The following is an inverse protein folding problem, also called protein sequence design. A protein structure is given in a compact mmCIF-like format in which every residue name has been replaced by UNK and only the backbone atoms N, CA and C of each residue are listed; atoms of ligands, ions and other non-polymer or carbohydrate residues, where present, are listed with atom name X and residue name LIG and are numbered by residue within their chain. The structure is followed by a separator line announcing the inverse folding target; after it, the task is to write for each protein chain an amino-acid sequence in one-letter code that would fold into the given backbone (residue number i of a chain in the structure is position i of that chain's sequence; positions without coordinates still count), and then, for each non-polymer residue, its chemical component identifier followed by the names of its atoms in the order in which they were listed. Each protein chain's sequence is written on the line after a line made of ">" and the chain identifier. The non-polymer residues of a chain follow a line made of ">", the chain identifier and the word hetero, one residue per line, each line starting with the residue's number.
data_IF_252657889355
#
_entry.id   IF_252657889355
#
_cell.length_a   1.000
_cell.length_b   1.000
_cell.length_c   1.000
_cell.angle_alpha   90.00
_cell.angle_beta   90.00
_cell.angle_gamma   90.00
#
_symmetry.space_group_name_H-M   'P 1'
#
loop_
_entity.id
_entity.type
_entity.pdbx_description
1 polymer ?
#
# COMPACT_ATOMS: atom_id res chain seq x y z
N UNK A 1 7.20 10.21 -13.49
CA UNK A 1 7.78 10.53 -12.53
C UNK A 1 7.79 10.88 -11.09
N UNK A 2 6.63 11.87 -11.14
CA UNK A 2 6.28 12.17 -10.05
C UNK A 2 6.17 11.41 -8.51
N UNK A 3 5.50 10.32 -8.74
CA UNK A 3 5.92 8.83 -7.63
C UNK A 3 7.26 8.69 -6.80
N UNK A 4 8.20 9.02 -7.89
CA UNK A 4 9.76 8.95 -6.94
C UNK A 4 10.01 9.53 -6.22
N UNK A 5 8.71 11.35 -6.31
CA UNK A 5 9.14 12.32 -5.46
C UNK A 5 8.59 12.12 -4.02
N UNK A 6 7.63 11.23 -3.49
CA UNK A 6 6.98 11.08 -2.42
C UNK A 6 7.85 10.09 -1.58
N UNK A 7 8.11 10.54 -0.86
CA UNK A 7 8.76 10.23 0.08
C UNK A 7 8.27 10.37 1.94
N UNK A 8 7.56 9.80 2.33
CA UNK A 8 6.60 9.31 3.44
C UNK A 8 6.81 8.03 4.50
N UNK A 9 6.92 8.34 5.67
CA UNK A 9 7.08 6.87 6.44
C UNK A 9 5.87 5.68 5.75
N UNK A 10 4.80 6.15 5.97
CA UNK A 10 3.46 5.02 5.54
C UNK A 10 2.88 4.52 4.29
N UNK A 11 4.36 5.64 3.23
CA UNK A 11 3.76 5.00 2.01
C UNK A 11 5.36 4.06 1.57
N UNK A 12 4.86 3.33 0.54
CA UNK A 12 5.89 2.77 -0.33
C UNK A 12 6.96 3.56 -1.10
N UNK A 13 8.44 3.50 -0.61
CA UNK A 13 9.37 4.18 -1.65
C UNK A 13 9.23 4.09 -3.11
N UNK A 14 8.97 4.49 -3.70
CA UNK A 14 9.35 4.23 -5.51
C UNK A 14 10.49 4.64 -5.64
N UNK A 15 11.73 3.57 -6.28
CA UNK A 15 13.13 3.94 -6.59
C UNK A 15 13.06 4.53 -8.24
N UNK A 16 12.22 3.42 -8.78
CA UNK A 16 12.49 3.27 -10.33
C UNK A 16 11.25 3.03 -11.03
N UNK A 17 11.24 3.78 -12.46
CA UNK A 17 10.44 3.09 -13.21
C UNK A 17 10.81 2.25 -14.95
N UNK A 18 10.72 1.13 -15.09
CA UNK A 18 11.48 0.88 -16.18
C UNK A 18 10.36 0.61 -16.74
N UNK A 19 10.99 0.65 -18.44
CA UNK A 19 10.05 -0.09 -19.73
C UNK A 19 10.84 -1.62 -20.07
N UNK A 20 10.21 -2.45 -20.69
CA UNK A 20 11.17 -3.88 -21.01
C UNK A 20 9.93 -4.07 -22.53
N UNK A 21 10.54 -4.17 -23.33
CA UNK A 21 9.99 -4.50 -24.64
C UNK A 21 10.33 -6.12 -24.92
N UNK A 22 8.72 -6.76 -24.45
CA UNK A 22 8.79 -8.39 -24.86
C UNK A 22 8.93 -8.11 -26.26
N UNK A 23 9.95 -9.09 -26.42
CA UNK A 23 10.45 -9.50 -27.99
C UNK A 23 9.42 -10.61 -28.37
N UNK A 24 9.16 -10.99 -28.27
CA UNK A 24 7.94 -12.09 -28.55
C UNK A 24 6.74 -11.67 -29.05
N UNK A 25 5.78 -10.80 -28.16
CA UNK A 25 4.60 -9.80 -28.57
C UNK A 25 4.69 -8.46 -29.08
N UNK A 26 6.16 -8.17 -29.08
CA UNK A 26 6.09 -6.86 -29.39
C UNK A 26 5.47 -5.92 -28.53
N UNK A 27 4.62 -6.31 -27.16
CA UNK A 27 4.70 -4.81 -26.10
C UNK A 27 5.80 -4.64 -25.22
N UNK A 28 5.36 -2.84 -25.12
CA UNK A 28 5.95 -2.51 -23.71
C UNK A 28 5.46 -2.47 -22.31
N UNK A 29 6.00 -3.41 -21.40
CA UNK A 29 5.42 -3.94 -20.12
C UNK A 29 6.63 -2.37 -19.24
N UNK A 30 5.62 -2.02 -18.54
CA UNK A 30 6.17 -0.68 -17.41
C UNK A 30 6.36 -1.78 -15.91
N UNK A 31 7.30 -1.72 -15.66
CA UNK A 31 7.98 -2.38 -14.24
C UNK A 31 8.03 -0.79 -13.01
N UNK A 32 7.46 -1.39 -11.89
CA UNK A 32 7.86 0.12 -10.86
C UNK A 32 9.04 -0.60 -9.69
N UNK A 33 9.90 -0.16 -9.65
CA UNK A 33 11.13 -0.54 -8.61
C UNK A 33 10.66 -0.09 -7.35
N UNK A 34 10.78 -0.64 -6.76
CA UNK A 34 10.10 -0.31 -5.14
C UNK A 34 10.65 -0.25 -3.75
N UNK A 35 10.84 -0.55 -2.89
CA UNK A 35 10.99 -0.76 -1.43
C UNK A 35 10.38 -2.04 -1.20
N UNK A 36 11.01 -2.83 -0.88
CA UNK A 36 10.63 -4.04 -0.40
C UNK A 36 9.95 -4.45 1.04
N UNK A 37 8.51 -3.96 1.14
CA UNK A 37 7.43 -4.04 2.51
C UNK A 37 7.51 -5.79 2.87
N UNK A 38 8.09 -5.57 4.09
CA UNK A 38 8.43 -7.01 4.91
C UNK A 38 6.51 -6.79 5.23
N UNK A 39 6.59 -7.92 6.34
CA UNK A 39 5.17 -8.05 7.57
C UNK A 39 4.22 -8.37 6.25
N UNK A 40 3.18 -8.13 6.90
CA UNK A 40 1.46 -8.77 6.56
C UNK A 40 0.68 -7.77 6.11
N UNK A 41 0.04 -8.08 4.95
CA UNK A 41 -1.02 -7.34 4.33
C UNK A 41 -2.13 -6.92 5.51
N UNK A 42 -3.02 -6.34 5.57
CA UNK A 42 -4.47 -6.59 7.07
C UNK A 42 -5.24 -6.84 6.40
N UNK A 43 -5.19 -7.37 5.32
CA UNK A 43 -5.87 -8.35 4.60
C UNK A 43 -5.53 -9.85 5.36
N UNK A 44 -4.51 -10.18 4.84
CA UNK A 44 -4.05 -11.46 5.86
C UNK A 44 -4.06 -11.88 7.92
N UNK A 45 -3.97 -10.44 8.23
CA UNK A 45 -3.95 -10.12 9.78
C UNK A 45 -5.37 -10.61 9.91
N UNK A 46 -6.35 -9.80 8.85
CA UNK A 46 -8.01 -9.90 9.17
C UNK A 46 -8.48 -11.46 8.65
N UNK A 47 -7.73 -12.16 8.20
CA UNK A 47 -8.18 -13.25 7.57
C UNK A 47 -7.57 -14.62 8.82
N UNK A 48 -6.22 -14.19 9.37
CA UNK A 48 -5.67 -15.06 10.57
C UNK A 48 -7.01 -15.05 11.70
N UNK A 49 -7.44 -14.06 12.22
CA UNK A 49 -8.34 -13.63 13.12
C UNK A 49 -9.60 -14.90 12.90
N UNK A 50 -9.72 -15.97 13.37
CA UNK A 50 -11.13 -16.67 13.45
C UNK A 50 -11.43 -16.89 14.91
N UNK A 51 -13.13 -16.77 14.29
CA UNK A 51 -13.59 -17.33 16.31
C UNK A 51 -13.75 -18.84 15.72
N UNK A 52 -14.17 -19.22 17.25
CA UNK A 52 -13.99 -21.15 16.98
C UNK A 52 -15.51 -21.60 15.70
N UNK A 53 -16.17 -20.41 15.84
CA UNK A 53 -17.00 -21.13 14.44
C UNK A 53 -16.25 -20.79 12.99
N UNK A 54 -15.35 -20.32 12.59
CA UNK A 54 -14.53 -20.29 11.68
C UNK A 54 -15.19 -19.00 11.13
N UNK A 55 -15.68 -17.90 12.05
CA UNK A 55 -16.29 -16.66 11.32
C UNK A 55 -15.05 -15.45 11.35
N UNK A 56 -14.91 -14.71 10.43
CA UNK A 56 -14.06 -13.15 10.43
C UNK A 56 -14.24 -12.98 12.14
N UNK A 57 -12.81 -12.82 12.79
CA UNK A 57 -13.16 -12.09 14.28
C UNK A 57 -12.84 -10.83 13.80
N UNK A 58 -13.48 -9.69 14.37
CA UNK A 58 -13.26 -8.08 14.11
C UNK A 58 -11.65 -7.69 14.66
N UNK A 59 -11.15 -7.05 14.21
CA UNK A 59 -10.18 -6.41 14.92
C UNK A 59 -10.82 -5.43 15.80
N UNK A 60 -9.98 -5.91 17.25
CA UNK A 60 -10.11 -4.12 18.24
C UNK A 60 -10.31 -3.04 17.76
N UNK A 61 -11.09 -2.24 18.00
CA UNK A 61 -11.41 -0.96 18.20
C UNK A 61 -10.20 -0.14 17.96
N UNK A 62 -9.67 -0.27 18.69
CA UNK A 62 -8.45 0.63 19.26
C UNK A 62 -6.97 -0.05 17.96
N UNK A 63 -7.11 -1.09 17.27
CA UNK A 63 -6.33 -1.40 16.75
C UNK A 63 -6.70 -1.30 15.21
N UNK A 64 -7.79 -1.26 14.93
CA UNK A 64 -8.41 -0.47 13.67
C UNK A 64 -8.38 0.78 13.74
N UNK A 65 -8.86 1.35 14.76
CA UNK A 65 -7.98 3.05 14.97
C UNK A 65 -6.65 3.23 14.77
N UNK A 66 -5.60 2.50 15.23
CA UNK A 66 -4.11 2.67 14.75
C UNK A 66 -4.08 2.77 13.35
N UNK A 67 -4.53 1.66 12.44
CA UNK A 67 -4.07 1.47 11.37
C UNK A 67 -5.06 2.93 10.72
N UNK A 68 -6.09 3.09 10.77
CA UNK A 68 -6.71 4.16 10.28
C UNK A 68 -6.13 5.67 10.20
N UNK A 69 -5.04 5.57 11.67
CA UNK A 69 -4.26 6.75 11.71
C UNK A 69 -2.95 7.33 10.87
N UNK A 70 -2.44 5.58 10.62
CA UNK A 70 -1.60 5.92 9.83
C UNK A 70 -1.41 5.82 8.32
N UNK A 71 -2.11 5.36 8.02
CA UNK A 71 -3.12 5.60 6.68
C UNK A 71 -3.82 6.93 6.01
N UNK A 72 -4.28 7.51 7.35
CA UNK A 72 -4.87 8.81 7.10
C UNK A 72 -3.43 9.83 7.16
N UNK A 73 -2.23 9.84 7.74
CA UNK A 73 -1.20 10.15 7.84
C UNK A 73 -0.70 9.86 6.18
N UNK A 74 -0.37 9.23 5.90
CA UNK A 74 -0.14 9.10 4.42
C UNK A 74 -1.36 9.84 3.34
N UNK A 75 -2.16 9.41 3.45
CA UNK A 75 -3.42 10.02 2.29
C UNK A 75 -3.30 11.98 2.63
N UNK A 76 -3.15 12.30 3.83
CA UNK A 76 -2.80 13.62 3.69
C UNK A 76 -1.37 14.03 3.16
N UNK A 77 -0.44 12.95 3.28
CA UNK A 77 0.57 13.66 2.64
C UNK A 77 0.59 13.93 1.33
N UNK A 78 -0.38 13.08 0.52
CA UNK A 78 -0.45 12.75 -0.99
C UNK A 78 -1.45 14.19 -1.13
N UNK A 79 -2.08 14.50 -0.78
CA UNK A 79 -3.00 15.34 -0.84
C UNK A 79 -3.02 16.67 -0.39
N UNK A 80 -1.26 16.85 0.48
CA UNK A 80 -1.14 18.02 0.44
C UNK A 80 -0.19 18.78 -0.97
N UNK A 81 0.27 17.01 -1.48
CA UNK A 81 0.77 17.44 -3.14
C UNK A 81 -0.30 17.72 -3.92
N UNK A 82 -1.72 17.93 -4.18
CA UNK A 82 -2.65 17.11 -4.98
C UNK A 82 -2.33 15.89 -5.41
N UNK A 83 -2.30 14.90 -4.79
CA UNK A 83 -2.43 13.58 -5.44
C UNK A 83 -3.34 12.70 -5.03
N UNK A 84 -4.05 12.22 -5.47
CA UNK A 84 -5.21 11.19 -4.95
C UNK A 84 -5.02 9.68 -4.94
N UNK A 85 -4.81 9.29 -4.03
CA UNK A 85 -4.67 7.65 -4.18
C UNK A 85 -6.10 7.07 -3.95
N UNK A 86 -6.56 5.85 -5.33
CA UNK A 86 -7.44 5.54 -5.68
C UNK A 86 -7.54 4.17 -5.62
N UNK A 87 -6.88 3.61 -4.94
CA UNK A 87 -7.50 2.29 -4.36
C UNK A 87 -6.75 1.68 -2.87
N UNK A 88 -7.31 2.27 -2.15
CA UNK A 88 -7.61 2.47 -0.57
C UNK A 88 -7.76 1.08 -0.33
N UNK A 89 -7.60 -0.17 0.29
CA UNK A 89 -7.86 -1.43 0.78
C UNK A 89 -7.08 -1.83 1.57
N UNK A 90 -7.66 -2.68 2.19
CA UNK A 90 -6.67 -3.85 3.30
C UNK A 90 -5.64 -4.88 2.45
N UNK A 91 -5.86 -4.94 1.57
CA UNK A 91 -4.96 -5.47 0.39
C UNK A 91 -3.85 -4.97 0.23
N UNK A 92 -4.30 -3.63 -0.05
CA UNK A 92 -2.76 -2.40 -0.23
C UNK A 92 -1.89 -1.44 1.34
N UNK A 93 -2.66 -2.43 2.25
CA UNK A 93 -1.93 -1.42 3.60
C UNK A 93 -1.17 -2.69 4.13
N UNK A 94 0.12 -2.95 4.36
CA UNK A 94 1.50 -3.62 4.83
C UNK A 94 1.72 -3.24 6.07
N UNK A 95 1.08 -4.09 7.19
CA UNK A 95 1.74 -3.65 8.91
C UNK A 95 3.18 -4.75 8.63
N UNK A 96 4.16 -3.73 9.06
CA UNK A 96 5.75 -4.07 9.15
C UNK A 96 5.64 -3.55 10.42
N UNK A 97 6.59 -4.70 11.33
CA UNK A 97 7.16 -4.26 12.62
C UNK A 97 5.89 -3.26 13.53
N UNK A 98 6.66 -1.83 13.30
CA UNK A 98 5.96 -0.92 14.11
C UNK A 98 4.84 0.23 13.17
N UNK A 99 4.84 0.03 11.94
CA UNK A 99 4.60 0.80 11.28
C UNK A 99 3.50 0.23 9.98
N UNK A 100 2.43 0.92 9.16
CA UNK A 100 1.69 0.61 8.34
C UNK A 100 2.53 1.49 7.47
N UNK A 101 2.56 0.31 6.04
CA UNK A 101 2.55 0.92 4.87
C UNK A 101 1.55 1.03 3.51
N UNK A 102 1.04 1.78 3.44
CA UNK A 102 0.50 2.29 1.92
C UNK A 102 1.05 1.63 0.99
N UNK A 103 0.91 0.46 0.29
CA UNK A 103 1.57 -0.05 -1.29
C UNK A 103 0.70 0.35 -2.55
N UNK A 104 1.23 0.04 -3.68
CA UNK A 104 0.11 -0.32 -5.23
C UNK A 104 -0.18 1.47 -4.99
N UNK A 105 0.99 2.20 -5.29
CA UNK A 105 0.71 3.73 -5.97
C UNK A 105 0.58 3.51 -7.11
N UNK A 106 0.44 2.61 -8.03
CA UNK A 106 -0.49 2.87 -9.75
C UNK A 106 -1.07 3.26 -9.93
N UNK A 107 -2.29 3.52 -8.79
CA UNK A 107 -3.41 4.06 -8.87
C UNK A 107 -3.49 5.67 -8.43
N UNK A 108 -2.19 6.52 -8.19
CA UNK A 108 -1.99 7.33 -7.89
C UNK A 108 -2.50 8.34 -9.08
N UNK A 109 -3.18 9.66 -8.81
CA UNK A 109 -3.13 10.61 -10.13
C UNK A 109 -3.41 11.83 -9.54
N UNK A 110 -3.48 12.95 -10.01
CA UNK A 110 -3.66 14.43 -10.05
C UNK A 110 -5.14 14.83 -10.49
#
# INVERSE_FOLDING_TARGET
>A
RFLAEIEHANIVRIYNFVEHLDQRTGSLDGYIVMEYVGGKALKEIANERRTPAGKRDPLPVEQACAYGIEALEALGHLHSRNLLYCDFKVDNAIQTEDQLKLIDMGAVRR
#
